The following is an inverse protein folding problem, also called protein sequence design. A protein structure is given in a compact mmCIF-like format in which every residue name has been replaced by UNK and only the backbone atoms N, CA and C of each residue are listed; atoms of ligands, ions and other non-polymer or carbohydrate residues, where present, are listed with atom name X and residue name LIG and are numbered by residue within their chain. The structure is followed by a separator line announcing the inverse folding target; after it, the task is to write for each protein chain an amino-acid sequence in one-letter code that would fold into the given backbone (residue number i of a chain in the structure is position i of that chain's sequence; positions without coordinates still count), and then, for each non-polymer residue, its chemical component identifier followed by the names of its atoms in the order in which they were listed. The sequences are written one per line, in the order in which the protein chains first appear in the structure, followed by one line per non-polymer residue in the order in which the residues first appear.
data_IF_874047130582
#
_entry.id   IF_874047130582
#
_cell.length_a   1.000
_cell.length_b   1.000
_cell.length_c   1.000
_cell.angle_alpha   90.00
_cell.angle_beta   90.00
_cell.angle_gamma   90.00
#
_symmetry.space_group_name_H-M   'P 1'
#
loop_
_entity.id
_entity.type
_entity.pdbx_description
1 polymer ?
#
# COMPACT_ATOMS: atom_id res chain seq x y z
N UNK A 1 4.08 16.43 10.83
CA UNK A 1 2.95 18.15 10.12
C UNK A 1 3.75 18.92 9.58
N UNK A 2 4.66 19.66 10.55
CA UNK A 2 5.60 21.02 9.91
C UNK A 2 6.02 20.62 8.90
N UNK A 3 5.95 19.97 8.41
CA UNK A 3 6.78 19.79 6.65
C UNK A 3 6.03 19.40 5.36
N UNK A 4 4.94 19.31 5.85
CA UNK A 4 4.01 19.15 4.77
C UNK A 4 3.95 17.46 4.55
N UNK A 5 4.40 16.69 5.57
CA UNK A 5 4.74 15.43 5.03
C UNK A 5 3.47 14.26 5.47
N UNK A 6 3.30 13.20 4.82
CA UNK A 6 2.09 12.64 4.82
C UNK A 6 3.03 10.92 5.25
N UNK A 7 2.23 10.37 5.95
CA UNK A 7 2.63 9.03 6.79
C UNK A 7 1.67 7.79 6.10
N UNK A 8 2.42 7.36 5.57
CA UNK A 8 1.29 5.83 4.56
C UNK A 8 1.68 4.84 5.87
N UNK A 9 1.10 4.45 7.06
CA UNK A 9 1.18 3.72 7.91
C UNK A 9 0.80 2.48 7.95
N UNK A 10 1.46 1.26 7.09
CA UNK A 10 1.95 0.34 7.15
C UNK A 10 1.82 -0.83 8.57
N UNK A 11 0.54 -1.70 8.67
CA UNK A 11 0.62 -1.89 9.72
C UNK A 11 0.73 -3.69 9.87
N UNK A 12 0.60 -4.08 8.87
CA UNK A 12 1.16 -5.68 8.58
C UNK A 12 1.81 -5.71 7.41
N UNK A 13 3.39 -7.16 7.65
CA UNK A 13 3.51 -6.94 6.39
C UNK A 13 4.08 -8.50 6.38
N UNK A 14 4.59 -9.37 5.04
CA UNK A 14 4.94 -10.43 5.30
C UNK A 14 6.34 -11.27 5.56
N UNK A 15 7.15 -10.11 5.81
CA UNK A 15 8.44 -9.99 6.22
C UNK A 15 8.60 -9.64 7.56
N UNK A 16 7.25 -10.18 8.30
CA UNK A 16 7.44 -9.95 9.92
C UNK A 16 8.24 -10.96 10.60
N UNK A 17 9.13 -10.57 11.38
CA UNK A 17 10.32 -11.62 12.24
C UNK A 17 9.81 -11.77 14.04
N UNK A 18 8.81 -10.99 14.36
CA UNK A 18 7.99 -10.60 15.70
C UNK A 18 7.23 -11.30 15.82
N UNK A 19 6.09 -12.08 14.62
CA UNK A 19 5.12 -12.87 15.25
C UNK A 19 3.89 -12.38 14.87
N UNK A 20 3.60 -10.76 14.42
CA UNK A 20 2.67 -9.83 14.30
C UNK A 20 1.80 -10.99 13.05
N UNK A 21 2.77 -11.21 11.97
CA UNK A 21 1.62 -11.42 10.73
C UNK A 21 0.86 -13.64 11.39
N UNK A 22 1.61 -14.03 12.30
CA UNK A 22 1.19 -15.11 12.49
C UNK A 22 -0.08 -14.85 13.85
N UNK A 23 -0.69 -13.36 14.66
CA UNK A 23 -1.36 -13.42 15.53
C UNK A 23 -2.53 -14.06 15.21
N UNK A 24 -3.45 -14.03 15.87
CA UNK A 24 -4.85 -14.76 16.58
C UNK A 24 -5.87 -13.78 16.45
N UNK A 25 -6.78 -13.81 15.70
CA UNK A 25 -7.83 -12.99 15.22
C UNK A 25 -7.90 -11.40 16.74
N UNK A 26 -7.99 -12.47 17.93
CA UNK A 26 -8.40 -11.47 19.06
C UNK A 26 -6.92 -10.75 19.55
N UNK A 27 -6.13 -11.12 19.13
CA UNK A 27 -4.82 -10.19 19.25
C UNK A 27 -4.97 -9.50 18.09
N UNK A 28 -4.73 -9.78 16.79
CA UNK A 28 -5.20 -9.18 15.80
C UNK A 28 -5.82 -7.07 15.86
N UNK A 29 -7.14 -7.65 16.52
CA UNK A 29 -8.30 -7.14 16.62
C UNK A 29 -7.75 -5.78 17.67
N UNK A 30 -7.01 -6.52 19.14
CA UNK A 30 -6.65 -5.55 19.64
C UNK A 30 -5.41 -4.78 19.47
N UNK A 31 -4.65 -5.34 18.20
CA UNK A 31 -3.28 -4.49 17.64
C UNK A 31 -3.77 -3.37 16.72
N UNK A 32 -5.00 -3.88 16.37
CA UNK A 32 -5.94 -3.01 14.97
C UNK A 32 -5.80 -1.46 15.66
N UNK A 33 -7.12 -2.22 17.02
CA UNK A 33 -7.48 -1.06 17.91
C UNK A 33 -6.65 -0.34 18.79
N UNK A 34 -5.32 -0.15 19.21
CA UNK A 34 -4.26 0.10 19.94
C UNK A 34 -3.56 0.84 18.71
N UNK A 35 -3.30 0.47 17.65
CA UNK A 35 -2.53 1.53 16.64
C UNK A 35 -3.40 2.66 16.15
N UNK A 36 -4.90 2.51 15.93
CA UNK A 36 -5.77 3.71 16.13
C UNK A 36 -5.50 4.43 17.19
N UNK A 37 -5.84 3.67 18.24
CA UNK A 37 -5.89 4.60 19.53
C UNK A 37 -4.55 5.71 19.36
N UNK A 38 -3.84 5.18 18.89
CA UNK A 38 -2.05 6.01 19.36
C UNK A 38 -1.97 6.97 18.20
N UNK A 39 -2.80 6.75 17.04
CA UNK A 39 -1.91 7.26 15.32
C UNK A 39 -3.21 8.06 14.94
N UNK A 40 -4.72 7.89 15.13
CA UNK A 40 -5.57 8.39 14.65
C UNK A 40 -5.59 10.20 14.78
N UNK A 41 -5.05 10.61 15.97
CA UNK A 41 -4.96 11.85 15.94
C UNK A 41 -4.18 12.29 15.37
N UNK A 42 -2.80 12.38 14.28
CA UNK A 42 -2.55 12.97 13.45
C UNK A 42 -2.52 12.57 12.25
N UNK A 43 -3.70 14.53 11.60
CA UNK A 43 -4.12 14.34 10.29
C UNK A 43 -3.11 14.10 9.22
N UNK A 44 -2.12 13.50 9.28
CA UNK A 44 -0.96 13.27 7.83
C UNK A 44 -0.85 11.84 8.23
N UNK A 45 -1.71 11.07 8.27
CA UNK A 45 -1.65 9.96 8.45
C UNK A 45 -2.45 9.19 7.26
N UNK A 46 -2.10 7.94 6.49
CA UNK A 46 -2.90 7.23 5.92
C UNK A 46 -2.96 5.95 6.82
N UNK A 47 -3.73 4.70 6.18
CA UNK A 47 -3.44 3.57 6.67
C UNK A 47 -3.76 2.29 5.47
N UNK A 48 -2.58 1.82 5.68
CA UNK A 48 -2.35 0.81 4.78
C UNK A 48 -2.54 -0.52 5.62
N UNK A 49 -3.18 -1.64 5.04
CA UNK A 49 -3.22 -2.40 6.04
C UNK A 49 -2.71 -3.42 5.53
N UNK A 50 -1.76 -3.74 4.95
CA UNK A 50 -0.66 -4.48 4.65
C UNK A 50 0.25 -3.74 3.62
N UNK A 51 1.80 -4.48 3.06
CA UNK A 51 1.84 -4.33 2.34
C UNK A 51 2.23 -5.67 1.84
N UNK A 52 2.05 -5.94 0.64
CA UNK A 52 1.86 -7.19 -0.19
C UNK A 52 1.41 -8.41 0.55
N UNK A 53 -0.19 -7.88 1.00
CA UNK A 53 -1.22 -8.46 1.33
C UNK A 53 -1.49 -10.32 0.55
N UNK A 54 -0.97 -10.35 0.03
CA UNK A 54 -1.31 -11.41 -1.21
C UNK A 54 -0.34 -12.86 -0.74
N UNK A 55 1.05 -12.09 -0.12
CA UNK A 55 1.88 -12.96 0.34
C UNK A 55 1.62 -13.59 1.75
N UNK A 56 0.72 -12.96 2.50
CA UNK A 56 0.50 -13.09 4.28
C UNK A 56 -0.78 -14.43 4.49
N UNK A 57 -0.11 -15.43 4.15
CA UNK A 57 -0.41 -16.61 3.71
C UNK A 57 -1.28 -16.77 4.93
N UNK A 58 -0.89 -16.59 5.96
CA UNK A 58 -1.66 -17.06 7.22
C UNK A 58 -2.93 -15.32 7.46
N UNK A 59 -3.79 -14.61 6.75
CA UNK A 59 -4.77 -14.07 6.45
C UNK A 59 -5.50 -14.37 5.72
N UNK A 60 -6.56 -14.29 6.03
CA UNK A 60 -7.66 -14.65 4.81
C UNK A 60 -8.13 -12.99 4.47
N UNK A 61 -9.06 -13.30 3.33
CA UNK A 61 -9.62 -12.00 2.52
C UNK A 61 -10.71 -11.39 3.49
N UNK A 62 -11.17 -12.45 4.76
CA UNK A 62 -12.64 -12.11 5.63
C UNK A 62 -11.59 -11.11 6.79
N UNK A 63 -10.85 -11.70 6.92
CA UNK A 63 -9.57 -11.01 8.31
C UNK A 63 -9.12 -9.82 7.54
N UNK A 64 -8.91 -9.02 6.35
CA UNK A 64 -8.87 -7.93 5.88
C UNK A 64 -10.51 -7.37 5.72
N UNK A 65 -10.97 -8.07 5.54
CA UNK A 65 -12.71 -6.67 5.88
C UNK A 65 -12.99 -6.61 7.46
N UNK A 66 -12.64 -7.78 8.01
CA UNK A 66 -12.56 -7.24 9.62
C UNK A 66 -11.43 -6.31 9.68
N UNK A 67 -10.25 -6.30 9.69
CA UNK A 67 -9.75 -4.91 10.33
C UNK A 67 -9.89 -3.61 9.41
N UNK A 68 -10.58 -3.39 8.07
CA UNK A 68 -11.17 -2.81 7.66
C UNK A 68 -12.42 -1.81 8.61
N UNK A 69 -13.46 -2.85 8.51
CA UNK A 69 -14.01 -2.70 9.58
C UNK A 69 -13.92 -2.08 11.03
N UNK A 70 -12.87 -2.45 11.52
CA UNK A 70 -12.15 -1.65 12.80
C UNK A 70 -11.93 -0.37 12.11
N UNK A 71 -11.10 -0.18 11.30
CA UNK A 71 -10.81 1.13 11.00
C UNK A 71 -11.88 2.01 10.65
N UNK A 72 -12.63 1.48 10.32
CA UNK A 72 -14.18 2.72 9.66
C UNK A 72 -14.84 3.07 11.16
N UNK A 73 -14.57 1.79 11.93
CA UNK A 73 -15.47 2.13 13.22
C UNK A 73 -14.69 2.61 14.55
N UNK A 74 -13.37 3.07 14.43
CA UNK A 74 -12.44 3.15 15.36
C UNK A 74 -11.47 4.64 14.75
N UNK A 75 -11.67 5.01 13.48
CA UNK A 75 -11.00 5.99 13.12
C UNK A 75 -12.15 7.21 13.31
N UNK A 76 -11.98 8.35 14.08
CA UNK A 76 -12.76 9.48 13.91
C UNK A 76 -12.82 10.68 13.10
N UNK A 77 -11.56 10.27 12.43
CA UNK A 77 -11.10 11.25 11.35
C UNK A 77 -11.07 10.87 9.63
N UNK A 78 -11.64 9.54 10.11
CA UNK A 78 -12.24 8.98 8.26
C UNK A 78 -10.47 9.24 7.30
N UNK A 79 -9.51 8.18 7.87
CA UNK A 79 -8.36 8.86 7.08
C UNK A 79 -8.17 8.16 6.20
N UNK A 80 -7.46 8.61 5.25
CA UNK A 80 -6.99 7.63 4.09
C UNK A 80 -7.09 5.97 4.35
N UNK A 81 -7.14 5.07 3.64
CA UNK A 81 -6.87 3.78 3.76
C UNK A 81 -7.21 2.87 2.42
N UNK A 82 -6.34 1.96 2.19
CA UNK A 82 -5.86 1.20 1.09
C UNK A 82 -5.43 0.06 1.53
N UNK A 83 -4.81 -1.04 0.80
CA UNK A 83 -4.17 -2.68 1.13
C UNK A 83 -3.31 -2.75 -0.50
N UNK A 84 -1.87 -3.28 -0.01
CA UNK A 84 -1.13 -3.33 -1.27
C UNK A 84 -0.88 -4.30 -1.27
N UNK A 85 -0.84 -5.03 -2.69
CA UNK A 85 -0.66 -5.88 -3.54
C UNK A 85 0.91 -6.16 -3.38
N UNK A 86 0.69 -7.44 -3.53
CA UNK A 86 2.45 -8.17 -4.43
C UNK A 86 1.82 -8.71 -6.26
N UNK A 87 1.14 -9.62 -6.30
CA UNK A 87 0.54 -9.80 -7.33
C UNK A 87 -0.81 -9.52 -7.93
N UNK A 88 -2.08 -10.19 -6.58
CA UNK A 88 -2.73 -10.43 -6.71
C UNK A 88 -3.65 -9.23 -6.65
N UNK A 89 -4.24 -8.15 -7.19
CA UNK A 89 -5.22 -7.19 -6.70
C UNK A 89 -6.16 -7.32 -5.91
N UNK A 90 -6.33 -6.69 -4.96
CA UNK A 90 -7.34 -6.55 -4.13
C UNK A 90 -8.46 -5.99 -4.80
N UNK A 91 -9.84 -6.69 -4.47
CA UNK A 91 -11.40 -5.97 -4.64
C UNK A 91 -11.63 -4.16 -4.50
N UNK A 92 -10.36 -3.10 -5.24
CA UNK A 92 -10.62 -1.77 -4.70
C UNK A 92 -11.87 -0.86 -5.20
N UNK A 93 -12.88 -1.80 -5.93
CA UNK A 93 -14.42 -1.24 -5.46
C UNK A 93 -15.12 -0.90 -3.86
N UNK A 94 -14.41 -2.10 -3.04
CA UNK A 94 -15.13 -2.26 -2.02
C UNK A 94 -15.01 -0.28 -1.74
N UNK A 95 -16.54 -0.03 -0.19
CA UNK A 95 -16.80 0.86 -0.02
C UNK A 95 -15.46 1.59 1.26
N UNK A 96 -14.44 0.72 1.13
CA UNK A 96 -14.04 1.21 2.75
C UNK A 96 -12.89 1.46 2.08
N UNK A 97 -11.87 1.13 1.04
CA UNK A 97 -10.93 1.48 0.16
C UNK A 97 -11.28 3.18 -0.23
N UNK A 98 -10.47 4.20 -0.03
CA UNK A 98 -10.33 5.66 -0.53
C UNK A 98 -9.24 5.59 -1.42
N UNK A 99 -8.11 5.11 -1.90
CA UNK A 99 -7.87 4.87 -3.26
C UNK A 99 -6.80 3.28 -3.31
N UNK A 100 -6.76 3.18 -4.94
CA UNK A 100 -5.71 2.09 -5.16
C UNK A 100 -4.49 2.08 -4.92
N UNK A 101 -3.60 1.14 -3.78
CA UNK A 101 -2.58 0.84 -3.91
C UNK A 101 -1.80 -0.61 -4.51
N UNK A 102 -1.34 -0.20 -5.49
CA UNK A 102 -0.66 -1.31 -6.59
C UNK A 102 0.89 -0.76 -6.60
N UNK A 103 1.11 -2.07 -6.45
CA UNK A 103 2.07 -2.38 -7.34
C UNK A 103 2.36 -3.65 -8.27
N UNK A 104 3.40 -3.45 -9.33
CA UNK A 104 3.51 -4.53 -10.51
C UNK A 104 4.69 -5.11 -10.53
N UNK A 105 5.42 -6.63 -10.37
CA UNK A 105 6.18 -7.13 -10.35
C UNK A 105 6.49 -7.03 -11.77
N UNK A 106 6.12 -6.70 -13.03
CA UNK A 106 6.95 -6.84 -14.28
C UNK A 106 7.65 -5.62 -14.51
N UNK A 107 9.04 -6.09 -14.73
CA UNK A 107 10.03 -5.23 -14.71
C UNK A 107 9.75 -3.98 -16.24
N UNK A 108 8.78 -4.15 -16.76
CA UNK A 108 8.79 -3.63 -18.28
C UNK A 108 7.16 -3.02 -18.76
N UNK A 109 6.23 -3.07 -17.80
CA UNK A 109 4.77 -2.85 -17.48
C UNK A 109 4.53 -2.44 -16.39
N UNK A 110 4.83 -1.26 -15.66
CA UNK A 110 3.93 -0.67 -14.42
C UNK A 110 2.97 0.18 -14.30
N UNK A 111 3.51 1.77 -15.25
CA UNK A 111 3.12 2.77 -15.00
C UNK A 111 2.15 3.04 -16.18
N UNK A 112 1.86 2.40 -17.12
CA UNK A 112 1.20 2.66 -18.38
C UNK A 112 -0.39 1.62 -18.22
N UNK A 113 -0.53 1.41 -17.15
CA UNK A 113 -1.82 1.10 -16.79
C UNK A 113 -2.63 1.87 -16.04
N UNK A 114 -2.43 2.88 -15.33
CA UNK A 114 -2.92 3.70 -14.52
C UNK A 114 -4.04 4.23 -15.31
N UNK A 115 -4.35 4.62 -16.61
CA UNK A 115 -6.19 5.27 -17.04
C UNK A 115 -6.65 3.99 -16.81
N UNK A 116 -6.68 2.14 -17.19
CA UNK A 116 -7.25 1.37 -16.89
C UNK A 116 -8.03 1.29 -15.55
N UNK A 117 -6.71 1.25 -14.18
CA UNK A 117 -7.23 1.28 -13.27
C UNK A 117 -7.98 2.30 -12.59
N UNK A 118 -8.16 3.51 -13.37
CA UNK A 118 -8.57 4.65 -12.68
C UNK A 118 -10.28 4.67 -13.32
N UNK A 119 -10.10 4.03 -14.36
CA UNK A 119 -11.39 3.89 -15.27
C UNK A 119 -12.27 3.27 -14.29
N UNK A 120 -11.60 1.86 -14.04
CA UNK A 120 -12.37 0.72 -13.15
C UNK A 120 -12.62 1.01 -11.75
N UNK A 121 -11.79 1.69 -11.27
CA UNK A 121 -12.09 1.53 -10.19
C UNK A 121 -12.68 2.75 -9.39
N UNK A 122 -12.70 4.05 -10.52
CA UNK A 122 -13.32 4.96 -9.94
C UNK A 122 -12.43 6.14 -9.11
N UNK A 123 -11.51 5.74 -8.57
CA UNK A 123 -10.28 5.89 -7.70
C UNK A 123 -8.98 6.71 -8.00
N UNK A 124 -8.44 7.24 -6.95
CA UNK A 124 -7.29 7.80 -6.99
C UNK A 124 -6.02 6.38 -7.08
N UNK A 125 -4.93 6.86 -7.98
CA UNK A 125 -4.53 5.36 -8.18
C UNK A 125 -2.91 5.76 -7.46
N UNK A 126 -2.64 5.21 -6.49
CA UNK A 126 -1.66 5.31 -5.78
C UNK A 126 -0.38 4.07 -6.50
N UNK A 127 0.93 4.24 -7.26
CA UNK A 127 1.52 3.32 -7.16
C UNK A 127 3.03 3.35 -6.18
N UNK A 128 2.70 2.39 -5.22
CA UNK A 128 3.64 2.50 -4.18
C UNK A 128 4.94 2.09 -4.61
N UNK A 129 5.09 1.02 -5.21
CA UNK A 129 5.88 0.04 -6.10
C UNK A 129 5.95 0.17 -7.56
N UNK A 130 6.90 1.06 -8.33
CA UNK A 130 7.09 0.92 -9.51
C UNK A 130 8.04 0.26 -9.99
N UNK A 131 9.01 -0.96 -9.41
CA UNK A 131 10.31 -0.97 -9.20
C UNK A 131 11.06 -0.02 -8.57
N UNK A 132 12.50 -0.32 -8.41
CA UNK A 132 13.32 0.38 -7.22
C UNK A 132 14.74 0.39 -8.16
N UNK A 133 15.30 2.02 -7.90
CA UNK A 133 16.63 2.44 -8.72
C UNK A 133 17.47 1.64 -8.03
N UNK A 134 18.42 0.85 -8.40
CA UNK A 134 19.49 0.31 -7.52
C UNK A 134 20.38 -0.39 -8.51
N UNK A 135 21.26 -1.79 -7.46
CA UNK A 135 21.95 -2.56 -7.86
C UNK A 135 21.45 -3.65 -7.62
N UNK A 136 21.20 -4.16 -7.00
CA UNK A 136 20.87 -5.86 -6.48
C UNK A 136 20.43 -6.50 -7.65
N UNK A 137 20.67 -7.93 -7.51
CA UNK A 137 20.99 -8.92 -8.52
C UNK A 137 19.08 -9.33 -9.09
N UNK A 138 17.95 -8.60 -8.51
CA UNK A 138 17.00 -8.65 -8.79
C UNK A 138 16.32 -7.70 -9.35
N UNK A 139 15.75 -8.05 -10.73
CA UNK A 139 15.51 -7.20 -11.83
C UNK A 139 13.84 -5.79 -11.20
N UNK A 140 13.27 -6.20 -10.25
CA UNK A 140 12.40 -5.32 -9.33
C UNK A 140 13.35 -3.68 -8.48
N UNK A 141 14.99 -4.20 -7.99
CA UNK A 141 15.63 -2.92 -7.85
C UNK A 141 16.70 -3.21 -8.38
N UNK A 142 17.04 -3.15 -9.45
CA UNK A 142 18.08 -3.14 -10.43
C UNK A 142 17.82 -2.01 -11.54
N UNK A 143 16.74 -1.17 -11.68
CA UNK A 143 16.08 -0.21 -12.79
C UNK A 143 16.85 1.28 -12.10
N UNK A 144 17.27 1.57 -13.86
CA UNK A 144 18.21 2.93 -13.85
C UNK A 144 17.62 3.78 -13.29
N UNK A 145 18.24 5.27 -12.74
CA UNK A 145 17.88 6.16 -12.54
C UNK A 145 16.70 6.89 -13.89
N UNK A 146 17.24 6.79 -14.80
CA UNK A 146 16.36 7.73 -16.10
C UNK A 146 14.92 6.46 -16.17
N UNK A 147 14.97 5.11 -16.09
CA UNK A 147 14.12 4.61 -15.90
C UNK A 147 12.76 4.84 -15.24
N UNK A 148 13.76 4.73 -13.82
CA UNK A 148 12.95 5.35 -12.52
C UNK A 148 12.68 6.89 -13.05
N UNK A 149 12.98 7.68 -13.75
CA UNK A 149 12.37 8.81 -13.90
C UNK A 149 10.87 8.99 -15.23
N UNK A 150 11.41 7.92 -16.24
CA UNK A 150 10.79 7.75 -17.14
C UNK A 150 9.14 6.86 -16.72
N UNK A 151 8.94 5.90 -15.92
CA UNK A 151 8.11 5.86 -14.85
C UNK A 151 7.50 6.69 -14.33
N UNK A 152 7.84 7.09 -13.39
CA UNK A 152 7.24 8.42 -12.31
C UNK A 152 6.56 9.06 -13.48
N UNK A 153 6.94 9.62 -14.48
CA UNK A 153 6.60 10.29 -15.60
C UNK A 153 5.23 9.90 -16.17
N UNK A 154 5.47 8.84 -16.94
CA UNK A 154 4.53 8.19 -17.02
C UNK A 154 3.08 8.07 -16.39
N UNK A 155 3.19 7.34 -15.19
CA UNK A 155 1.91 7.28 -13.81
C UNK A 155 1.74 8.83 -13.90
N UNK A 156 2.60 9.50 -13.38
CA UNK A 156 1.88 11.28 -12.79
C UNK A 156 0.77 11.47 -14.49
N UNK A 157 1.69 11.66 -15.72
CA UNK A 157 1.29 12.60 -16.80
C UNK A 157 -0.57 11.75 -17.20
N UNK A 158 -0.45 10.42 -16.58
CA UNK A 158 -1.53 9.30 -16.55
C UNK A 158 -2.79 9.55 -15.56
N UNK A 159 -2.11 10.70 -14.64
CA UNK A 159 -3.01 10.72 -13.67
C UNK A 159 -2.96 10.10 -11.76
N UNK A 160 -2.07 9.09 -12.09
CA UNK A 160 -1.79 8.70 -11.14
C UNK A 160 -0.14 9.18 -9.81
N UNK A 161 -0.44 8.61 -9.13
CA UNK A 161 0.77 9.30 -8.08
C UNK A 161 2.03 8.00 -7.82
N UNK A 162 2.85 8.04 -8.22
CA UNK A 162 3.85 7.18 -8.46
C UNK A 162 4.74 7.31 -6.85
N UNK A 163 5.27 6.51 -6.48
CA UNK A 163 6.42 5.97 -5.49
C UNK A 163 7.29 6.04 -6.18
N UNK A 164 8.78 6.70 -5.29
CA UNK A 164 9.86 6.39 -5.36
C UNK A 164 10.75 5.59 -4.44
N UNK A 165 11.70 3.98 -4.71
CA UNK A 165 12.06 3.63 -4.24
C UNK A 165 13.31 3.17 -4.49
N UNK A 166 14.35 2.59 -3.69
CA UNK A 166 15.92 2.75 -4.01
C UNK A 166 16.43 1.51 -2.69
N UNK A 167 17.38 0.53 -3.97
CA UNK A 167 18.42 -0.71 -3.75
C UNK A 167 19.14 -0.64 -3.46
N UNK A 168 20.33 0.61 -3.48
CA UNK A 168 21.82 0.77 -3.36
C UNK A 168 22.09 0.16 -2.39
N UNK A 169 23.21 -0.99 -2.75
CA UNK A 169 24.22 -1.94 -1.68
C UNK A 169 25.60 -1.27 -2.08
#
# INVERSE_FOLDING_TARGET
MNLGIEADLIVMHPYDRWGFSMMKAEDDDRYWKYVLARFSAYRNVWWSLANEYDLMHEKTLSDWERYASIICEKDPYHHLRSIHNCKAYYDYNLPWITHCSIQRTETYRSSELVNEWREKYHKPVVLDEICYEGNIQFGWGNISGEEMTRRFWEAFCRGGYPGHGETYL
#
